data_IF_567712191230
#
_entry.id   IF_567712191230
#
_cell.length_a   1.000
_cell.length_b   1.000
_cell.length_c   1.000
_cell.angle_alpha   90.00
_cell.angle_beta   90.00
_cell.angle_gamma   90.00
#
_symmetry.space_group_name_H-M   'P 1'
#
loop_
_entity.id
_entity.type
_entity.pdbx_description
1 polymer ?
#
# COMPACT_ATOMS: atom_id res chain seq x y z
N UNK A 1 -13.69 13.75 4.74
CA UNK A 1 -14.52 12.33 5.22
C UNK A 1 -13.89 11.26 4.59
N UNK A 2 -12.60 10.78 5.68
CA UNK A 2 -11.73 9.87 5.36
C UNK A 2 -12.96 8.36 5.31
N UNK A 3 -13.86 7.68 4.90
CA UNK A 3 -14.43 6.58 4.45
C UNK A 3 -13.85 5.47 4.03
N UNK A 4 -14.19 4.15 4.68
CA UNK A 4 -13.62 3.35 4.80
C UNK A 4 -13.18 2.83 3.20
N UNK A 5 -14.34 2.89 2.19
CA UNK A 5 -14.09 2.97 0.95
C UNK A 5 -12.76 3.62 0.35
N UNK A 6 -12.82 4.83 0.76
CA UNK A 6 -11.48 5.56 0.21
C UNK A 6 -10.07 4.64 0.48
N UNK A 7 -10.25 4.18 2.34
CA UNK A 7 -9.04 3.77 2.23
C UNK A 7 -8.78 2.49 1.20
N UNK A 8 -9.87 1.70 1.45
CA UNK A 8 -9.77 0.24 0.47
C UNK A 8 -9.72 0.85 -1.03
N UNK A 9 -9.90 1.63 -1.37
CA UNK A 9 -9.55 2.35 -2.99
C UNK A 9 -7.98 2.55 -3.15
N UNK A 10 -7.54 3.47 -1.94
CA UNK A 10 -6.16 3.51 -1.68
C UNK A 10 -5.23 2.44 -1.67
N UNK A 11 -5.67 1.22 -1.08
CA UNK A 11 -4.87 -0.18 -0.70
C UNK A 11 -4.85 -0.61 -2.23
N UNK A 12 -6.00 -0.61 -2.78
CA UNK A 12 -5.48 -1.48 -3.88
C UNK A 12 -4.72 -0.96 -5.25
N UNK A 13 -4.79 0.55 -5.13
CA UNK A 13 -3.72 1.31 -6.36
C UNK A 13 -2.39 0.94 -5.51
N UNK A 14 -2.28 1.18 -4.14
CA UNK A 14 -1.10 1.12 -3.48
C UNK A 14 -0.60 -0.92 -3.60
N UNK A 15 -1.36 -1.78 -3.79
CA UNK A 15 -1.24 -2.86 -4.15
C UNK A 15 -0.60 -3.00 -5.81
N UNK A 16 -1.16 -2.37 -6.42
CA UNK A 16 -1.23 -2.60 -8.44
C UNK A 16 0.06 -1.62 -8.50
N UNK A 17 0.26 -0.95 -8.09
CA UNK A 17 1.77 0.58 -7.89
C UNK A 17 2.75 -0.54 -7.29
N UNK A 18 2.73 -1.52 -6.04
CA UNK A 18 3.89 -2.03 -5.64
C UNK A 18 4.02 -3.19 -6.75
N UNK A 19 2.90 -4.23 -7.36
CA UNK A 19 3.40 -5.15 -8.13
C UNK A 19 3.83 -4.60 -9.55
N UNK A 20 3.66 -3.75 -9.90
CA UNK A 20 3.96 -3.09 -11.16
C UNK A 20 5.92 -2.31 -10.76
N UNK A 21 6.04 -1.96 -9.80
CA UNK A 21 7.56 -1.49 -9.31
C UNK A 21 7.80 -3.17 -9.04
N UNK A 22 7.51 -4.21 -8.59
CA UNK A 22 8.65 -5.53 -8.73
C UNK A 22 8.24 -6.09 -9.60
N UNK A 23 7.55 -6.04 -10.79
CA UNK A 23 7.58 -6.21 -12.17
C UNK A 23 9.08 -5.32 -13.29
N UNK A 24 9.16 -4.78 -12.62
CA UNK A 24 10.29 -3.47 -13.41
C UNK A 24 11.75 -4.21 -12.49
N UNK A 25 11.49 -4.46 -11.54
CA UNK A 25 12.72 -5.00 -10.83
C UNK A 25 13.64 -5.73 -11.56
N UNK A 26 14.63 -6.00 -12.16
CA UNK A 26 15.67 -6.82 -12.77
C UNK A 26 16.17 -7.82 -11.73
N UNK A 27 15.66 -9.46 -12.04
CA UNK A 27 15.89 -10.58 -11.36
C UNK A 27 17.48 -10.70 -10.81
N UNK A 28 18.27 -9.70 -11.43
CA UNK A 28 19.98 -9.90 -11.33
C UNK A 28 19.89 -8.45 -10.94
N UNK A 29 19.59 -7.51 -11.01
CA UNK A 29 20.52 -6.03 -10.22
C UNK A 29 19.14 -5.17 -9.59
N UNK A 30 18.61 -4.90 -8.62
CA UNK A 30 17.78 -3.94 -8.33
C UNK A 30 18.19 -2.45 -8.20
N UNK A 31 17.82 -1.73 -9.32
CA UNK A 31 18.51 -0.23 -9.15
C UNK A 31 17.61 0.64 -8.15
N UNK A 32 18.91 1.15 -7.06
CA UNK A 32 18.61 1.81 -6.36
C UNK A 32 17.09 2.95 -6.12
N UNK A 33 16.82 3.33 -7.19
CA UNK A 33 15.94 4.46 -7.61
C UNK A 33 14.62 3.16 -6.95
N UNK A 34 14.23 2.22 -7.81
CA UNK A 34 13.56 1.53 -7.51
C UNK A 34 13.03 0.64 -6.23
N UNK A 35 13.71 0.71 -5.67
CA UNK A 35 14.21 0.23 -4.38
C UNK A 35 13.26 0.89 -3.23
N UNK A 36 14.17 2.27 -3.79
CA UNK A 36 13.41 3.30 -2.67
C UNK A 36 11.83 3.43 -2.88
N UNK A 37 11.73 3.75 -4.42
CA UNK A 37 10.28 3.46 -4.39
C UNK A 37 9.19 2.35 -4.19
N UNK A 38 9.81 1.04 -4.10
CA UNK A 38 9.23 0.29 -3.88
C UNK A 38 8.93 0.07 -2.22
N UNK A 39 10.08 0.87 -1.09
CA UNK A 39 10.04 0.87 0.47
C UNK A 39 9.11 2.22 0.31
N UNK A 40 8.80 3.30 -0.10
CA UNK A 40 7.81 4.24 0.18
C UNK A 40 6.57 3.89 0.03
N UNK A 41 6.38 2.70 -1.26
CA UNK A 41 4.80 2.24 -1.60
C UNK A 41 4.54 0.92 -0.27
N UNK A 42 5.80 0.36 0.11
CA UNK A 42 5.10 -0.54 1.22
C UNK A 42 5.01 -0.06 2.38
N UNK A 43 5.72 1.68 2.99
CA UNK A 43 5.55 2.05 4.02
C UNK A 43 4.49 3.20 4.10
N UNK A 44 3.92 3.51 2.69
CA UNK A 44 2.10 4.07 2.53
C UNK A 44 1.18 3.08 2.86
N UNK A 45 1.56 1.57 1.99
CA UNK A 45 0.70 0.53 1.90
C UNK A 45 0.29 0.15 3.79
N UNK A 46 1.28 0.31 4.54
CA UNK A 46 1.44 -0.18 6.09
C UNK A 46 0.62 1.30 6.77
N UNK A 47 0.58 2.23 6.67
CA UNK A 47 -0.06 3.56 7.18
C UNK A 47 -1.44 2.56 6.15
N UNK A 48 -1.79 2.94 5.57
CA UNK A 48 -3.30 2.58 5.13
C UNK A 48 -3.85 1.54 5.76
N UNK A 49 -3.22 -0.09 5.69
CA UNK A 49 -3.76 -0.84 6.98
C UNK A 49 -3.72 -0.45 7.88
N UNK A 50 -3.30 0.27 8.89
CA UNK A 50 -3.11 0.58 10.01
C UNK A 50 -4.47 1.50 10.40
N UNK A 51 -4.74 2.30 9.27
CA UNK A 51 -5.89 3.47 9.17
C UNK A 51 -7.40 1.98 9.22
N UNK A 52 -7.20 1.29 7.60
CA UNK A 52 -8.21 0.36 8.12
C UNK A 52 -8.33 0.01 9.31
N UNK A 53 -7.56 -0.78 9.56
CA UNK A 53 -7.46 -1.94 11.10
C UNK A 53 -8.26 -0.63 12.11
N UNK A 54 -7.50 0.67 12.48
CA UNK A 54 -8.22 1.59 13.15
C UNK A 54 -9.85 1.82 13.00
N UNK A 55 -10.24 1.91 11.93
CA UNK A 55 -11.69 2.44 11.26
C UNK A 55 -12.51 1.08 11.35
N UNK A 56 -12.13 0.00 11.51
CA UNK A 56 -12.40 -1.29 11.80
C UNK A 56 -12.61 -1.42 13.26
N UNK A 57 -11.40 -1.34 13.96
CA UNK A 57 -11.69 -1.49 15.43
C UNK A 57 -12.79 -0.09 16.01
N UNK A 58 -12.67 0.43 15.80
CA UNK A 58 -13.54 2.15 16.18
C UNK A 58 -15.14 1.44 15.56
N UNK A 59 -15.22 0.86 14.87
CA UNK A 59 -16.93 1.04 13.68
C UNK A 59 -17.68 -0.80 14.09
N UNK A 60 -16.70 -1.46 14.53
CA UNK A 60 -16.89 -2.97 15.37
C UNK A 60 -18.12 -3.59 14.49
N UNK A 61 -17.10 -4.80 14.55
CA UNK A 61 -17.47 -6.06 13.34
C UNK A 61 -19.37 -6.22 13.82
N UNK A 62 -19.86 -5.47 12.28
CA UNK A 62 -21.64 -6.23 12.31
C UNK A 62 -21.70 -7.85 12.72
#
# INVERSE_FOLDING_TARGET
>A
MTSIDTLQKRRSELEAEIAEAKKRLPAHSVKPPVMMMLLDLEDEYEKVMKEIDRYKSAHGPE
#
